data_IF_180237802823
#
_entry.id   IF_180237802823
#
_cell.length_a   1.000
_cell.length_b   1.000
_cell.length_c   1.000
_cell.angle_alpha   90.00
_cell.angle_beta   90.00
_cell.angle_gamma   90.00
#
_symmetry.space_group_name_H-M   'P 1'
#
loop_
_entity.id
_entity.type
_entity.pdbx_description
1 polymer ?
#
# COMPACT_ATOMS: atom_id res chain seq x y z
N UNK A 1 -24.40 -14.36 33.30
CA UNK A 1 -22.88 -13.57 33.59
C UNK A 1 -21.85 -14.03 33.43
N UNK A 2 -21.05 -13.32 32.05
CA UNK A 2 -19.67 -13.70 31.35
C UNK A 2 -19.14 -12.60 30.94
N UNK A 3 -18.54 -11.20 31.39
CA UNK A 3 -17.97 -10.27 30.99
C UNK A 3 -17.01 -10.41 30.43
N UNK A 4 -17.06 -10.41 28.62
CA UNK A 4 -15.67 -10.30 27.97
C UNK A 4 -15.00 -9.12 28.61
N UNK A 5 -14.20 -9.37 29.07
CA UNK A 5 -12.78 -8.08 28.81
C UNK A 5 -12.25 -8.01 27.53
N UNK A 6 -12.24 -6.59 26.85
CA UNK A 6 -11.90 -6.12 25.84
C UNK A 6 -10.24 -5.89 26.58
N UNK A 7 -9.42 -5.95 25.64
CA UNK A 7 -8.21 -5.96 25.79
C UNK A 7 -8.02 -4.11 25.43
N UNK A 8 -6.77 -3.92 26.48
CA UNK A 8 -6.82 -2.53 26.90
C UNK A 8 -5.56 -1.80 25.86
N UNK A 9 -6.23 -1.13 24.63
CA UNK A 9 -5.15 -0.41 23.93
C UNK A 9 -3.63 0.33 25.00
N UNK A 10 -2.83 -0.12 25.06
CA UNK A 10 -1.76 0.45 25.86
C UNK A 10 -0.16 -0.33 26.19
N UNK A 11 -0.29 -1.35 25.37
CA UNK A 11 1.19 -2.06 25.30
C UNK A 11 2.50 -1.28 24.40
N UNK A 12 3.05 -0.87 24.60
CA UNK A 12 4.14 0.13 23.79
C UNK A 12 5.12 -0.60 22.71
N UNK A 13 4.69 -0.96 21.61
CA UNK A 13 5.95 -1.69 20.91
C UNK A 13 6.70 -0.34 20.95
N UNK A 14 7.90 -0.84 21.05
CA UNK A 14 9.21 0.11 21.42
C UNK A 14 10.14 -0.72 20.16
N UNK A 15 10.22 -0.27 18.87
CA UNK A 15 10.46 -0.72 17.94
C UNK A 15 12.61 -1.09 18.28
N UNK A 16 12.99 -2.42 17.96
CA UNK A 16 14.22 -2.44 18.14
C UNK A 16 14.70 -1.82 16.77
N UNK A 17 16.18 -1.39 17.15
CA UNK A 17 16.84 -0.66 16.24
C UNK A 17 17.51 -1.06 15.18
N UNK A 18 17.30 -0.76 13.96
CA UNK A 18 18.01 -1.38 12.84
C UNK A 18 18.52 -2.21 11.91
N UNK A 19 19.40 -2.40 13.11
CA UNK A 19 20.56 -3.41 13.57
C UNK A 19 20.36 -5.12 13.86
N UNK A 20 18.94 -4.68 14.38
CA UNK A 20 18.46 -6.04 14.67
C UNK A 20 17.55 -6.90 14.10
N UNK A 21 17.51 -6.29 12.41
CA UNK A 21 16.65 -7.27 11.54
C UNK A 21 17.44 -7.41 10.62
N UNK A 22 17.22 -9.01 10.43
CA UNK A 22 18.41 -9.86 9.64
C UNK A 22 18.24 -9.20 8.14
N UNK A 23 19.43 -9.35 7.41
CA UNK A 23 19.56 -9.19 6.30
C UNK A 23 18.81 -9.80 5.27
N UNK A 24 18.26 -9.28 4.08
CA UNK A 24 17.20 -9.99 3.46
C UNK A 24 18.01 -10.93 2.18
N UNK A 25 17.05 -12.25 2.22
CA UNK A 25 17.28 -13.45 1.32
C UNK A 25 16.97 -13.43 0.17
N UNK A 26 18.06 -12.86 -0.89
CA UNK A 26 16.91 -12.79 -2.34
C UNK A 26 17.12 -13.88 -2.85
N UNK A 27 15.88 -15.28 -2.47
CA UNK A 27 15.52 -16.42 -2.33
C UNK A 27 15.92 -17.17 -3.70
N UNK A 28 15.12 -16.08 -4.91
CA UNK A 28 15.66 -16.76 -6.45
C UNK A 28 17.26 -16.35 -7.05
N UNK A 29 18.27 -15.87 -6.21
CA UNK A 29 19.48 -15.66 -6.59
C UNK A 29 20.65 -16.19 -5.93
N UNK A 30 19.70 -17.61 -5.27
CA UNK A 30 20.24 -18.65 -4.62
C UNK A 30 20.00 -19.62 -5.26
N UNK A 31 21.08 -20.56 -5.32
CA UNK A 31 21.32 -22.15 -5.97
C UNK A 31 19.64 -23.13 -5.29
N UNK A 32 18.95 -23.23 -6.61
CA UNK A 32 17.85 -24.18 -6.55
C UNK A 32 17.17 -24.82 -4.57
N UNK A 33 18.55 -25.76 -4.50
CA UNK A 33 18.35 -26.65 -3.21
C UNK A 33 18.41 -25.97 -2.15
N UNK A 34 19.24 -24.89 -1.96
CA UNK A 34 19.45 -23.68 -0.92
C UNK A 34 17.91 -22.70 -0.97
N UNK A 35 17.30 -22.18 -1.74
CA UNK A 35 15.96 -21.72 -1.73
C UNK A 35 15.19 -23.19 -1.06
N UNK A 36 15.04 -23.65 -1.48
CA UNK A 36 13.78 -24.80 -1.28
C UNK A 36 14.16 -25.14 0.54
N UNK A 37 15.89 -25.20 0.66
CA UNK A 37 15.73 -25.77 2.44
C UNK A 37 15.30 -24.63 3.35
N UNK A 38 15.19 -23.60 2.79
CA UNK A 38 15.00 -22.16 3.36
C UNK A 38 13.64 -22.26 3.57
N UNK A 39 12.40 -22.57 2.21
CA UNK A 39 11.64 -22.56 2.45
C UNK A 39 10.48 -23.71 3.31
N UNK A 40 11.38 -24.93 3.16
CA UNK A 40 10.77 -25.87 4.33
C UNK A 40 10.79 -25.16 5.38
N UNK A 41 11.42 -24.60 5.97
CA UNK A 41 11.57 -24.03 7.51
C UNK A 41 10.41 -23.47 7.47
N UNK A 42 9.20 -23.13 7.15
CA UNK A 42 7.97 -22.41 6.80
C UNK A 42 8.02 -20.96 7.41
N UNK A 43 9.19 -20.74 6.88
CA UNK A 43 9.93 -19.09 6.68
C UNK A 43 8.36 -18.15 4.97
N UNK A 44 7.67 -17.08 6.22
CA UNK A 44 7.58 -16.43 4.60
C UNK A 44 8.24 -15.58 3.68
N UNK A 45 7.79 -15.68 2.43
CA UNK A 45 8.18 -15.26 1.52
C UNK A 45 7.36 -13.88 1.38
N UNK A 46 8.52 -12.65 1.22
CA UNK A 46 7.86 -11.29 0.62
C UNK A 46 7.70 -11.61 -0.81
N UNK A 47 6.84 -11.14 -1.38
CA UNK A 47 6.84 -10.76 -3.63
C UNK A 47 6.12 -9.31 -3.40
N UNK A 48 7.66 -8.01 -3.77
CA UNK A 48 6.81 -7.22 -3.89
C UNK A 48 6.41 -6.99 -5.33
N UNK A 49 4.79 -6.28 -5.97
CA UNK A 49 4.56 -6.10 -7.20
C UNK A 49 4.22 -4.80 -7.14
N UNK A 50 5.21 -4.08 -7.26
CA UNK A 50 4.79 -2.22 -7.34
C UNK A 50 4.52 -1.68 -8.81
N UNK A 51 4.26 -0.43 -9.31
CA UNK A 51 4.16 -0.18 -10.61
C UNK A 51 5.54 0.95 -10.69
N UNK A 52 6.23 1.17 -12.06
CA UNK A 52 7.17 2.11 -11.54
C UNK A 52 5.95 3.91 -12.28
N UNK A 53 6.02 4.68 -11.24
CA UNK A 53 4.79 5.24 -11.07
C UNK A 53 5.68 6.72 -10.87
N UNK A 54 5.09 8.14 -11.28
CA UNK A 54 5.16 9.05 -10.60
C UNK A 54 4.83 9.72 -9.74
N UNK A 55 5.18 10.37 -8.66
CA UNK A 55 5.23 11.06 -7.30
C UNK A 55 5.44 12.16 -7.25
N UNK A 56 4.79 13.20 -7.90
CA UNK A 56 4.90 14.60 -8.52
C UNK A 56 6.80 14.61 -8.56
N UNK A 57 7.44 15.52 -8.38
CA UNK A 57 8.89 16.14 -8.45
C UNK A 57 9.61 15.54 -7.73
N UNK A 58 9.02 15.12 -6.13
CA UNK A 58 9.97 14.71 -4.87
C UNK A 58 10.45 13.34 -4.45
N UNK A 59 9.44 12.20 -4.97
CA UNK A 59 9.66 11.41 -4.70
C UNK A 59 10.27 10.26 -5.93
N UNK A 60 11.13 9.00 -5.52
CA UNK A 60 11.54 8.33 -6.78
C UNK A 60 10.00 7.51 -7.52
N UNK A 61 10.40 7.69 -8.70
CA UNK A 61 9.59 6.63 -9.57
C UNK A 61 9.41 5.04 -9.02
N UNK A 62 10.24 4.54 -8.29
CA UNK A 62 9.98 3.79 -7.42
C UNK A 62 9.45 3.57 -6.13
N UNK A 63 9.17 4.19 -5.37
CA UNK A 63 8.54 4.79 -4.51
C UNK A 63 8.05 3.74 -3.74
N UNK A 64 6.79 3.17 -4.80
CA UNK A 64 6.16 2.63 -4.24
C UNK A 64 6.80 1.02 -3.60
N UNK A 65 7.71 0.45 -4.51
CA UNK A 65 8.44 -0.74 -4.51
C UNK A 65 9.37 -0.45 -3.17
N UNK A 66 9.86 0.92 -2.84
CA UNK A 66 10.88 1.33 -2.16
C UNK A 66 9.99 0.94 -0.60
N UNK A 67 8.86 1.89 -0.03
CA UNK A 67 8.00 1.77 0.50
C UNK A 67 7.58 0.52 1.04
N UNK A 68 7.17 -0.67 0.07
CA UNK A 68 6.42 -2.10 0.27
C UNK A 68 7.42 -2.90 1.03
N UNK A 69 9.03 -2.74 0.25
CA UNK A 69 9.97 -3.52 1.08
C UNK A 69 10.74 -2.85 2.02
N UNK A 70 10.47 -1.25 2.21
CA UNK A 70 10.84 -0.87 3.82
C UNK A 70 9.74 -1.66 4.53
N UNK A 71 8.41 -1.56 4.36
CA UNK A 71 7.14 -2.17 5.73
C UNK A 71 7.43 -3.76 5.30
N UNK A 72 7.91 -4.11 4.63
CA UNK A 72 8.12 -5.95 4.16
C UNK A 72 9.39 -6.47 5.45
N UNK A 73 10.11 -5.08 5.58
CA UNK A 73 11.26 -5.27 7.01
C UNK A 73 10.34 -5.38 8.40
N UNK A 74 9.83 -4.56 8.45
CA UNK A 74 9.03 -3.91 9.68
C UNK A 74 7.81 -5.15 9.80
N UNK A 75 7.18 -5.50 8.62
CA UNK A 75 6.12 -6.74 8.96
C UNK A 75 7.21 -7.72 9.34
N UNK A 76 7.99 -8.24 8.74
CA UNK A 76 8.88 -9.50 9.31
C UNK A 76 9.28 -9.54 10.39
N UNK A 77 10.35 -8.53 10.72
CA UNK A 77 10.76 -7.86 12.46
C UNK A 77 9.20 -8.07 13.17
N UNK A 78 8.27 -7.65 13.43
CA UNK A 78 7.16 -7.94 14.35
C UNK A 78 6.81 -9.47 14.30
N UNK A 79 6.75 -9.75 13.26
CA UNK A 79 6.01 -11.16 12.85
C UNK A 79 7.24 -12.15 13.58
N UNK A 80 8.34 -11.80 14.16
CA UNK A 80 9.55 -12.46 14.48
C UNK A 80 9.29 -12.79 15.67
N UNK A 81 9.09 -11.39 16.55
CA UNK A 81 8.76 -11.15 17.74
C UNK A 81 7.42 -11.47 18.08
N UNK A 82 6.42 -11.50 17.56
CA UNK A 82 5.49 -12.37 17.73
C UNK A 82 5.01 -13.84 17.97
N UNK A 83 6.32 -14.61 17.31
CA UNK A 83 6.78 -15.67 17.19
C UNK A 83 6.94 -16.17 18.42
N UNK A 84 6.88 -17.80 19.09
CA UNK A 84 7.52 -18.07 20.32
C UNK A 84 8.79 -19.51 19.23
N UNK A 85 9.67 -19.18 19.35
CA UNK A 85 11.16 -20.11 18.88
C UNK A 85 12.00 -19.17 18.09
N UNK A 86 12.77 -19.81 16.89
CA UNK A 86 14.17 -18.92 16.49
C UNK A 86 12.88 -18.48 15.45
N UNK A 87 13.95 -17.00 14.90
CA UNK A 87 13.07 -16.53 14.29
C UNK A 87 13.38 -16.86 12.58
N UNK A 88 12.23 -16.45 11.84
CA UNK A 88 12.42 -16.49 10.81
C UNK A 88 13.42 -15.80 9.94
N UNK A 89 14.19 -16.56 9.02
CA UNK A 89 14.94 -15.64 8.08
C UNK A 89 14.12 -14.74 6.91
N UNK A 90 14.76 -13.67 6.62
CA UNK A 90 14.09 -12.80 5.79
C UNK A 90 14.40 -13.19 4.71
N UNK A 91 13.12 -13.60 4.08
CA UNK A 91 12.90 -13.97 2.86
C UNK A 91 12.00 -12.99 1.48
N UNK A 92 13.19 -12.41 0.61
CA UNK A 92 12.17 -12.14 -0.13
C UNK A 92 12.47 -12.77 -2.16
N UNK A 93 11.39 -12.55 -2.51
CA UNK A 93 11.40 -12.93 -4.05
C UNK A 93 12.06 -12.04 -4.34
N UNK A 94 12.10 -12.06 -5.94
CA UNK A 94 11.84 -10.46 -6.89
C UNK A 94 11.07 -9.86 -6.80
N UNK A 95 11.27 -8.66 -7.44
CA UNK A 95 10.35 -7.59 -7.59
C UNK A 95 9.65 -7.84 -8.68
N UNK A 96 8.64 -7.91 -9.21
CA UNK A 96 7.52 -7.11 -10.67
C UNK A 96 7.41 -5.86 -10.77
N UNK A 97 8.48 -5.19 -11.40
CA UNK A 97 7.92 -3.54 -11.73
C UNK A 97 7.09 -3.20 -12.30
N UNK A 98 5.91 -4.05 -11.71
CA UNK A 98 4.76 -3.84 -13.48
C UNK A 98 3.38 -3.30 -12.00
N UNK A 99 2.50 -2.52 -12.74
CA UNK A 99 1.40 -2.19 -12.55
C UNK A 99 0.46 -1.77 -12.86
N UNK A 100 -1.35 -1.85 -12.63
CA UNK A 100 -2.23 -1.46 -13.48
C UNK A 100 -2.69 -0.02 -12.70
N UNK A 101 -3.19 0.95 -14.08
CA UNK A 101 -3.24 2.32 -13.75
C UNK A 101 -2.43 3.39 -12.23
N UNK A 102 -1.00 3.51 -12.94
CA UNK A 102 -0.03 3.92 -12.47
C UNK A 102 -0.52 5.46 -12.98
N UNK A 103 -0.16 6.48 -11.74
CA UNK A 103 -0.59 7.79 -12.06
C UNK A 103 0.71 8.06 -13.35
N UNK A 104 -0.13 9.03 -14.26
CA UNK A 104 0.43 9.46 -15.66
C UNK A 104 1.39 10.62 -15.41
N UNK A 105 2.82 10.53 -15.70
CA UNK A 105 3.78 10.97 -15.60
C UNK A 105 4.74 10.89 -16.18
N UNK A 106 6.28 11.58 -16.53
CA UNK A 106 7.47 11.22 -16.80
C UNK A 106 7.96 10.37 -16.30
N UNK A 107 8.21 9.26 -16.83
CA UNK A 107 8.62 7.71 -16.70
C UNK A 107 7.88 6.37 -16.30
N UNK A 108 6.62 7.14 -15.88
CA UNK A 108 5.45 6.04 -15.58
C UNK A 108 5.51 4.86 -16.53
N UNK A 109 5.04 3.75 -16.00
CA UNK A 109 4.92 2.68 -16.89
C UNK A 109 3.92 1.57 -16.31
N UNK A 110 2.54 1.47 -17.12
CA UNK A 110 1.55 0.58 -17.39
C UNK A 110 1.69 -0.50 -18.10
N UNK A 111 0.96 -1.41 -17.30
CA UNK A 111 0.62 -2.82 -18.50
C UNK A 111 -1.26 -2.86 -17.88
N UNK A 112 -1.55 -3.72 -19.02
CA UNK A 112 -3.06 -4.11 -18.62
C UNK A 112 -3.15 -5.02 -17.83
N UNK A 113 -4.45 -4.96 -17.24
CA UNK A 113 -4.80 -5.66 -15.95
C UNK A 113 -4.58 -7.07 -16.42
N UNK A 114 -4.84 -7.46 -17.24
CA UNK A 114 -5.05 -9.03 -17.14
C UNK A 114 -3.78 -9.57 -17.51
N UNK A 115 -2.88 -8.50 -18.47
CA UNK A 115 -1.00 -9.12 -18.28
C UNK A 115 -0.99 -9.18 -16.94
N UNK A 116 -0.86 -7.92 -15.85
CA UNK A 116 -0.52 -8.34 -14.58
C UNK A 116 -1.09 -9.41 -13.97
N UNK A 117 -2.69 -9.85 -13.95
CA UNK A 117 -2.89 -11.01 -13.39
C UNK A 117 -2.04 -12.18 -14.12
N UNK A 118 -2.07 -12.60 -15.49
CA UNK A 118 -1.09 -13.44 -15.75
C UNK A 118 0.25 -13.36 -14.57
N UNK A 119 1.13 -12.18 -15.05
CA UNK A 119 2.69 -12.47 -14.39
C UNK A 119 2.57 -12.70 -13.09
N UNK A 120 1.61 -11.99 -11.85
CA UNK A 120 1.32 -12.38 -10.22
C UNK A 120 0.92 -13.99 -10.15
N UNK A 121 -0.10 -14.30 -11.12
CA UNK A 121 -0.48 -15.61 -10.99
C UNK A 121 0.65 -16.79 -11.34
N UNK A 122 1.16 -15.96 -12.35
CA UNK A 122 2.75 -17.19 -12.64
C UNK A 122 4.13 -17.18 -11.50
N UNK A 123 4.09 -15.74 -10.97
CA UNK A 123 5.23 -15.84 -9.59
C UNK A 123 4.86 -16.27 -8.78
N UNK A 124 3.74 -16.22 -8.45
CA UNK A 124 2.85 -17.22 -6.84
C UNK A 124 3.14 -18.26 -7.19
N UNK A 125 2.50 -19.14 -8.44
CA UNK A 125 2.85 -20.70 -8.92
C UNK A 125 3.99 -21.40 -8.73
N UNK A 126 4.76 -20.18 -9.34
CA UNK A 126 6.56 -20.39 -8.95
C UNK A 126 7.25 -20.99 -7.85
N UNK A 127 6.95 -19.85 -6.83
CA UNK A 127 6.95 -19.84 -5.65
C UNK A 127 6.19 -20.94 -4.66
N UNK A 128 5.21 -21.69 -5.35
CA UNK A 128 4.74 -22.71 -4.58
C UNK A 128 5.10 -23.78 -5.33
N UNK A 129 5.73 -24.13 -6.54
CA UNK A 129 6.60 -25.24 -7.37
C UNK A 129 7.71 -24.95 -6.07
N UNK A 130 8.46 -23.52 -6.13
CA UNK A 130 9.66 -23.79 -5.24
C UNK A 130 9.53 -24.51 -3.91
N UNK A 131 8.40 -24.73 -3.59
CA UNK A 131 8.07 -25.52 -1.93
C UNK A 131 7.89 -23.68 -1.49
N UNK A 132 7.39 -22.50 -1.64
CA UNK A 132 6.69 -22.08 0.04
C UNK A 132 5.86 -22.12 0.18
N UNK A 133 5.51 -22.22 1.56
CA UNK A 133 4.14 -22.46 2.86
C UNK A 133 3.87 -21.31 2.56
N UNK A 134 4.43 -20.17 2.82
CA UNK A 134 3.62 -18.75 3.64
C UNK A 134 4.24 -17.49 2.33
N UNK A 135 3.25 -17.00 1.78
CA UNK A 135 3.59 -16.08 0.78
C UNK A 135 2.85 -14.48 1.61
N UNK A 136 3.40 -13.44 1.36
CA UNK A 136 2.86 -11.74 1.73
C UNK A 136 3.05 -10.70 0.02
N UNK A 137 2.31 -11.03 -0.32
CA UNK A 137 2.44 -9.56 -1.65
C UNK A 137 2.05 -8.98 -1.02
N UNK A 138 3.30 -7.75 -1.37
CA UNK A 138 3.21 -6.72 -1.17
C UNK A 138 3.33 -5.68 -2.30
N UNK A 139 2.48 -4.51 -2.05
CA UNK A 139 2.46 -3.11 -2.38
C UNK A 139 2.28 -2.31 -1.82
N UNK A 140 2.95 -0.94 -2.41
CA UNK A 140 2.50 0.28 -1.87
C UNK A 140 1.58 1.20 -2.97
N UNK A 141 1.23 0.86 -4.18
CA UNK A 141 0.50 1.35 -5.03
C UNK A 141 -1.12 1.15 -4.54
N UNK A 142 -1.65 2.42 -4.55
CA UNK A 142 -3.47 1.81 -4.27
C UNK A 142 -4.52 1.58 -5.46
N UNK A 143 -4.01 1.60 -6.28
CA UNK A 143 -5.06 1.20 -7.55
C UNK A 143 -5.92 -0.05 -7.30
N UNK A 144 -7.69 0.19 -7.71
CA UNK A 144 -8.53 -0.79 -7.33
C UNK A 144 -8.09 -1.98 -8.01
N UNK A 145 -7.60 -1.74 -9.61
CA UNK A 145 -7.37 -3.36 -10.43
C UNK A 145 -6.33 -3.85 -9.88
N UNK A 146 -4.94 -2.99 -9.15
CA UNK A 146 -4.07 -3.64 -9.03
C UNK A 146 -3.82 -4.57 -7.55
N UNK A 147 -4.63 -4.03 -6.49
CA UNK A 147 -5.18 -4.92 -5.88
C UNK A 147 -6.01 -6.37 -5.89
N UNK A 148 -6.90 -6.29 -6.99
CA UNK A 148 -7.40 -7.53 -7.16
C UNK A 148 -6.59 -8.10 -8.12
N UNK A 149 -5.69 -7.52 -8.96
CA UNK A 149 -4.57 -8.15 -9.70
C UNK A 149 -3.73 -9.44 -8.72
N UNK A 150 -3.54 -8.42 -7.30
CA UNK A 150 -2.92 -9.49 -6.24
C UNK A 150 -3.54 -10.23 -5.68
N UNK A 151 -4.65 -10.18 -5.64
CA UNK A 151 -6.40 -11.52 -4.90
C UNK A 151 -5.35 -12.57 -6.11
N UNK A 152 -5.89 -12.47 -7.23
CA UNK A 152 -5.45 -13.47 -8.54
C UNK A 152 -4.24 -14.35 -8.41
N UNK A 153 -3.16 -13.79 -7.57
CA UNK A 153 -2.12 -14.42 -6.46
C UNK A 153 -2.12 -15.54 -5.41
N UNK A 154 -2.86 -14.57 -4.94
CA UNK A 154 -3.53 -15.18 -3.52
C UNK A 154 -4.08 -16.39 -3.68
N UNK A 155 -5.22 -16.32 -4.78
CA UNK A 155 -6.05 -17.24 -5.19
C UNK A 155 -5.48 -18.24 -5.68
N UNK A 156 -4.67 -18.25 -6.20
CA UNK A 156 -3.74 -19.04 -7.47
C UNK A 156 -2.83 -20.05 -5.87
N UNK A 157 -2.44 -19.07 -4.98
CA UNK A 157 -1.49 -19.39 -3.71
C UNK A 157 -1.88 -20.84 -2.79
N UNK A 158 -3.38 -20.00 -3.01
CA UNK A 158 -4.30 -20.46 -2.21
C UNK A 158 -5.21 -22.15 -2.60
N UNK A 159 -5.00 -21.87 -3.80
CA UNK A 159 -5.64 -23.29 -4.73
C UNK A 159 -4.48 -24.17 -4.53
N UNK A 160 -3.38 -23.86 -3.89
CA UNK A 160 -2.12 -25.29 -3.69
C UNK A 160 -1.64 -25.43 -2.47
N UNK A 161 -2.69 -24.95 -1.40
CA UNK A 161 -2.73 -25.31 -0.02
C UNK A 161 -1.42 -24.21 0.53
N UNK A 162 -0.70 -23.49 -0.07
CA UNK A 162 -0.07 -22.23 0.03
C UNK A 162 -0.63 -21.09 1.08
N UNK A 163 -0.60 -20.74 2.07
CA UNK A 163 -0.95 -19.36 2.81
C UNK A 163 -0.74 -17.91 2.60
N UNK A 164 -1.78 -17.33 2.00
CA UNK A 164 -1.07 -15.90 1.22
C UNK A 164 -2.32 -15.05 1.66
N UNK A 165 -1.63 -13.76 1.58
CA UNK A 165 -2.16 -12.49 1.30
C UNK A 165 -1.45 -11.45 0.76
N UNK A 166 -2.99 -10.20 0.37
CA UNK A 166 -1.64 -8.91 0.20
C UNK A 166 -2.34 -7.75 1.25
N UNK A 167 -1.38 -7.63 2.12
CA UNK A 167 -2.37 -6.90 3.62
C UNK A 167 -2.34 -5.13 3.16
N UNK A 168 -1.38 -4.60 2.69
CA UNK A 168 -1.15 -3.23 2.41
C UNK A 168 -2.61 -2.72 1.45
N UNK A 169 -3.40 -3.27 0.58
CA UNK A 169 -4.29 -2.85 -0.08
C UNK A 169 -5.71 -2.51 1.39
N UNK A 170 -5.46 -3.27 1.98
CA UNK A 170 -6.62 -3.13 3.12
C UNK A 170 -6.29 -2.02 4.23
N UNK A 171 -4.55 -1.63 4.26
CA UNK A 171 -4.13 -0.70 5.31
C UNK A 171 -4.67 0.88 4.36
N UNK A 172 -4.67 1.25 2.89
CA UNK A 172 -4.98 2.55 2.48
C UNK A 172 -6.27 2.70 2.65
N UNK A 173 -6.99 1.53 1.81
CA UNK A 173 -8.60 1.68 2.35
C UNK A 173 -8.92 2.32 4.16
N UNK A 174 -8.47 2.05 4.78
CA UNK A 174 -8.61 1.94 6.29
C UNK A 174 -8.21 3.18 6.85
N UNK A 175 -6.63 4.27 6.29
CA UNK A 175 -6.65 5.64 6.09
C UNK A 175 -7.55 6.23 5.60
N UNK A 176 -8.37 5.83 4.41
CA UNK A 176 -9.51 6.76 3.49
C UNK A 176 -10.79 6.38 4.16
N UNK A 177 -10.58 5.48 5.05
CA UNK A 177 -12.40 5.40 5.84
C UNK A 177 -12.06 5.18 7.96
N UNK A 178 -11.24 5.11 8.02
CA UNK A 178 -11.31 5.12 9.51
C UNK A 178 -11.17 6.38 9.84
N UNK A 179 -11.69 6.86 11.41
CA UNK A 179 -11.35 7.94 11.80
C UNK A 179 -10.02 8.40 11.51
N UNK A 180 -9.60 9.47 11.98
CA UNK A 180 -8.10 9.82 11.66
C UNK A 180 -7.42 10.42 12.61
N UNK A 181 -8.19 9.99 13.92
CA UNK A 181 -7.41 10.07 15.59
C UNK A 181 -6.05 9.24 15.74
N UNK A 182 -6.11 8.16 15.21
CA UNK A 182 -4.96 7.52 15.10
C UNK A 182 -4.05 8.27 14.67
N UNK A 183 -3.86 9.14 14.05
CA UNK A 183 -2.91 9.32 13.07
C UNK A 183 -2.22 11.34 13.69
N UNK A 184 -3.50 11.69 14.69
CA UNK A 184 -2.81 13.29 15.34
C UNK A 184 -1.54 13.00 15.44
N UNK A 185 -0.82 12.06 16.04
CA UNK A 185 0.62 12.09 16.32
C UNK A 185 1.29 12.66 14.66
N UNK A 186 1.15 12.25 13.88
CA UNK A 186 2.16 12.38 12.76
C UNK A 186 1.90 14.05 12.81
N UNK A 187 0.54 14.69 12.75
CA UNK A 187 0.52 16.15 12.85
C UNK A 187 1.19 16.85 13.92
N UNK A 188 1.88 16.51 14.84
CA UNK A 188 2.29 17.23 15.93
C UNK A 188 2.99 18.15 15.81
N UNK A 189 3.95 17.91 14.80
CA UNK A 189 4.90 19.38 14.68
C UNK A 189 4.29 20.46 13.18
N UNK A 190 3.32 20.35 13.34
CA UNK A 190 2.29 20.85 11.78
C UNK A 190 1.53 22.36 13.04
N UNK A 191 1.80 23.49 12.74
CA UNK A 191 1.69 24.18 13.08
C UNK A 191 0.06 24.53 13.08
N UNK A 192 -0.46 25.24 14.47
CA UNK A 192 -1.99 25.71 14.25
C UNK A 192 -2.07 26.55 13.55
N UNK A 193 -3.17 26.81 12.72
CA UNK A 193 -4.23 26.58 12.86
C UNK A 193 -4.49 25.51 11.70
N UNK A 194 -3.47 25.03 11.06
CA UNK A 194 -3.01 23.85 9.99
C UNK A 194 -3.54 22.36 10.47
N UNK A 195 -2.91 22.32 11.39
CA UNK A 195 -3.31 21.08 12.22
C UNK A 195 -4.57 20.27 11.70
N UNK A 196 -5.36 20.82 12.25
CA UNK A 196 -7.05 20.10 12.53
C UNK A 196 -7.68 19.85 11.02
N UNK A 197 -7.09 20.62 9.86
CA UNK A 197 -7.81 21.12 8.83
C UNK A 197 -7.23 19.77 7.94
N UNK A 198 -5.94 19.57 8.43
CA UNK A 198 -4.36 18.54 7.29
C UNK A 198 -5.13 17.40 8.04
N UNK A 199 -6.04 16.97 9.79
CA UNK A 199 -6.25 15.70 10.11
C UNK A 199 -7.56 15.10 9.18
N UNK A 200 -8.54 16.06 9.43
CA UNK A 200 -9.67 16.07 8.50
C UNK A 200 -9.86 15.88 7.29
N UNK A 201 -8.42 16.19 6.50
CA UNK A 201 -8.17 16.04 5.07
C UNK A 201 -7.46 14.43 4.70
N UNK A 202 -6.81 13.63 6.02
CA UNK A 202 -5.88 12.96 5.72
C UNK A 202 -6.73 12.07 4.89
N UNK A 203 -7.85 11.34 4.33
CA UNK A 203 -8.89 10.41 4.28
C UNK A 203 -8.75 10.73 2.42
N UNK A 204 -7.90 11.84 1.85
CA UNK A 204 -7.73 12.76 0.55
C UNK A 204 -6.52 12.73 0.32
N UNK A 205 -5.69 11.94 0.94
CA UNK A 205 -3.77 12.13 0.77
C UNK A 205 -3.68 10.73 0.10
N UNK A 206 -3.67 10.66 -0.97
CA UNK A 206 -3.76 9.36 -1.36
C UNK A 206 -2.27 8.71 -2.78
N UNK A 207 -1.82 9.94 -3.00
CA UNK A 207 -0.85 9.79 -3.81
C UNK A 207 0.37 10.80 -3.75
N UNK A 208 1.46 10.24 -3.71
CA UNK A 208 2.71 11.49 -3.18
C UNK A 208 2.57 12.88 -1.87
N UNK A 209 1.51 12.76 -1.30
CA UNK A 209 1.12 13.86 -0.59
C UNK A 209 2.16 13.81 0.72
N UNK A 210 1.37 14.00 2.08
CA UNK A 210 2.19 14.34 3.20
C UNK A 210 2.27 12.86 3.89
N UNK A 211 1.41 11.86 3.71
CA UNK A 211 1.52 10.49 4.24
C UNK A 211 2.51 9.79 3.43
N UNK A 212 2.22 9.64 2.42
CA UNK A 212 3.18 8.53 1.73
C UNK A 212 4.94 9.17 1.03
N UNK A 213 5.13 10.57 1.13
CA UNK A 213 6.39 11.13 1.75
C UNK A 213 6.57 11.02 2.89
N UNK A 214 5.91 11.10 4.16
CA UNK A 214 6.78 10.34 5.42
C UNK A 214 6.81 9.26 5.45
N UNK A 215 6.27 8.00 4.98
CA UNK A 215 6.26 6.75 4.64
C UNK A 215 7.86 6.82 4.21
N UNK A 216 7.85 7.37 2.67
CA UNK A 216 9.42 7.47 1.81
C UNK A 216 10.69 7.75 2.59
N UNK A 217 10.63 9.16 3.94
CA UNK A 217 11.37 9.70 4.47
C UNK A 217 11.85 9.03 5.57
N UNK A 218 10.76 7.99 6.01
CA UNK A 218 10.77 6.83 7.19
C UNK A 218 11.59 5.79 6.68
N UNK A 219 11.16 5.26 5.58
CA UNK A 219 11.69 3.70 4.74
C UNK A 219 12.76 4.07 4.12
N UNK A 220 12.88 4.84 3.06
CA UNK A 220 13.54 4.98 2.21
C UNK A 220 14.42 6.42 1.70
N UNK A 221 14.77 7.04 2.79
CA UNK A 221 14.86 8.53 3.06
C UNK A 221 15.74 9.26 1.83
N UNK A 222 16.67 8.67 1.34
CA UNK A 222 17.49 8.80 -0.01
C UNK A 222 17.03 8.75 -1.12
N UNK A 223 15.41 8.44 -1.35
CA UNK A 223 14.99 8.66 -2.30
C UNK A 223 14.10 9.41 -2.54
N UNK A 224 14.19 10.80 -1.11
CA UNK A 224 12.66 11.90 -1.59
C UNK A 224 13.90 13.37 -1.59
N UNK A 225 13.91 13.87 -2.46
CA UNK A 225 14.47 14.89 -2.64
C UNK A 225 13.49 15.97 -1.91
N UNK A 226 14.88 16.83 -1.58
CA UNK A 226 14.51 17.91 -0.30
C UNK A 226 13.60 18.97 -0.47
N UNK A 227 12.97 19.17 -2.15
CA UNK A 227 12.02 20.14 -2.32
C UNK A 227 11.19 19.73 -1.82
N UNK A 228 10.28 18.65 -1.99
CA UNK A 228 9.50 18.64 -1.11
C UNK A 228 9.06 19.49 -0.01
N UNK A 229 9.85 20.03 0.63
CA UNK A 229 9.72 21.21 1.72
C UNK A 229 9.05 22.50 1.36
N UNK A 230 9.19 22.43 -0.17
CA UNK A 230 9.08 23.91 -0.69
C UNK A 230 7.81 23.82 -1.54
N UNK A 231 7.30 22.45 -2.04
CA UNK A 231 6.31 22.30 -2.67
C UNK A 231 5.06 23.29 -2.25
N UNK A 232 4.34 23.42 -3.43
CA UNK A 232 2.85 24.17 -3.19
C UNK A 232 2.02 23.34 -2.73
N UNK A 233 0.62 23.49 -1.73
CA UNK A 233 -0.35 22.54 -1.80
C UNK A 233 -0.53 22.27 -2.72
N UNK A 234 -1.16 21.10 -2.97
CA UNK A 234 -2.48 20.28 -4.17
C UNK A 234 -3.20 21.01 -4.23
N UNK A 235 -3.58 21.96 -5.78
CA UNK A 235 -4.62 22.73 -5.79
C UNK A 235 -6.37 21.95 -5.34
N UNK A 236 -7.53 22.71 -5.12
CA UNK A 236 -8.60 22.10 -4.37
C UNK A 236 -9.21 21.03 -5.28
N UNK A 237 -9.55 20.01 -4.77
CA UNK A 237 -9.42 18.72 -5.79
C UNK A 237 -11.22 18.82 -5.67
N UNK A 238 -12.02 19.31 -6.81
CA UNK A 238 -13.30 19.10 -7.27
C UNK A 238 -13.45 17.88 -7.45
N UNK A 239 -14.75 16.85 -6.57
CA UNK A 239 -14.68 15.33 -6.79
C UNK A 239 -15.71 15.20 -8.21
N UNK A 240 -15.66 14.15 -8.73
CA UNK A 240 -16.66 13.86 -9.73
C UNK A 240 -18.07 13.40 -8.96
N UNK A 241 -18.51 14.38 -9.81
CA UNK A 241 -20.13 14.67 -9.13
C UNK A 241 -21.00 13.57 -9.67
N UNK A 242 -20.60 12.29 -10.73
CA UNK A 242 -22.10 11.58 -11.00
C UNK A 242 -21.15 10.21 -10.13
N UNK A 243 -20.17 9.99 -9.57
CA UNK A 243 -19.55 9.06 -8.83
C UNK A 243 -20.18 9.44 -7.38
N UNK A 244 -20.18 10.70 -6.97
CA UNK A 244 -21.04 11.52 -5.67
C UNK A 244 -22.12 10.85 -5.93
N UNK A 245 -23.19 11.35 -7.09
CA UNK A 245 -24.38 10.85 -7.00
C UNK A 245 -24.34 9.22 -6.43
N UNK A 246 -23.80 8.55 -7.66
CA UNK A 246 -23.87 7.12 -7.04
C UNK A 246 -23.39 6.73 -5.44
N UNK A 247 -22.41 7.19 -4.77
CA UNK A 247 -22.47 7.32 -3.53
C UNK A 247 -23.30 7.41 -2.54
N UNK A 248 -24.23 8.56 -2.85
CA UNK A 248 -25.70 8.86 -2.01
C UNK A 248 -27.05 8.01 -2.22
N UNK A 249 -26.33 7.50 -3.78
CA UNK A 249 -27.57 6.14 -4.07
C UNK A 249 -27.10 5.02 -3.28
N UNK A 250 -25.86 4.52 -3.20
CA UNK A 250 -25.53 3.22 -2.70
C UNK A 250 -25.16 3.40 -0.82
N UNK A 251 -25.28 4.77 -0.22
CA UNK A 251 -25.96 4.86 1.02
C UNK A 251 -28.00 4.85 1.72
N UNK A 252 -28.18 5.29 0.56
CA UNK A 252 -29.84 5.55 0.56
C UNK A 252 -30.28 3.92 0.60
N UNK A 253 -29.62 3.30 0.31
CA UNK A 253 -29.64 0.74 0.08
C UNK A 253 -28.86 0.34 1.27
N UNK A 254 -28.50 1.03 2.16
CA UNK A 254 -27.83 0.63 3.21
C UNK A 254 -26.54 0.10 2.77
N UNK A 255 -25.93 0.95 1.65
CA UNK A 255 -24.26 0.15 1.00
C UNK A 255 -23.25 1.40 1.51
N UNK A 256 -23.11 1.31 2.91
CA UNK A 256 -22.03 2.67 2.95
C UNK A 256 -20.64 2.37 2.93
N UNK A 257 -20.12 0.73 3.01
CA UNK A 257 -18.99 0.93 2.44
C UNK A 257 -18.67 1.20 1.26
N UNK A 258 -19.62 0.72 0.27
CA UNK A 258 -19.39 0.64 -1.27
C UNK A 258 -19.73 2.96 -1.78
N UNK A 259 -20.56 3.29 -0.75
CA UNK A 259 -20.69 4.84 -0.93
C UNK A 259 -19.49 5.61 -0.21
N UNK A 260 -18.30 4.65 0.46
CA UNK A 260 -17.35 5.36 1.29
C UNK A 260 -16.05 4.92 0.19
N UNK A 261 -16.08 3.93 -0.79
CA UNK A 261 -15.72 3.57 -1.79
C UNK A 261 -15.80 4.18 -3.30
N UNK A 262 -16.65 4.82 -3.45
CA UNK A 262 -17.13 5.74 -4.40
C UNK A 262 -16.88 6.99 -4.39
N UNK A 263 -16.79 7.71 -2.96
CA UNK A 263 -16.16 9.12 -2.51
C UNK A 263 -14.61 8.93 -3.19
N UNK A 264 -13.70 8.01 -2.48
CA UNK A 264 -12.52 8.09 -2.57
C UNK A 264 -12.40 7.95 -4.40
N UNK A 265 -13.09 7.40 -5.12
CA UNK A 265 -13.02 7.39 -6.75
C UNK A 265 -13.29 8.68 -7.21
N UNK A 266 -14.17 9.37 -6.88
CA UNK A 266 -14.60 10.45 -7.28
C UNK A 266 -13.50 11.59 -6.85
N UNK A 267 -12.93 11.94 -5.43
CA UNK A 267 -11.74 12.27 -6.14
C UNK A 267 -10.95 12.18 -6.29
N UNK A 268 -9.97 10.95 -6.57
CA UNK A 268 -9.25 10.30 -7.74
C UNK A 268 -9.26 11.10 -9.01
N UNK A 269 -10.76 10.54 -9.49
CA UNK A 269 -11.09 10.98 -10.47
C UNK A 269 -11.14 12.73 -10.70
N UNK A 270 -11.35 13.49 -9.65
CA UNK A 270 -11.79 15.08 -9.86
C UNK A 270 -10.22 15.54 -9.53
N UNK A 271 -9.16 14.72 -8.82
CA UNK A 271 -7.34 14.96 -8.80
C UNK A 271 -6.94 15.16 -10.08
N UNK A 272 -7.30 13.86 -11.15
CA UNK A 272 -6.81 13.69 -12.96
C UNK A 272 -6.89 14.54 -13.60
N UNK A 273 -7.99 15.44 -13.11
CA UNK A 273 -8.33 16.92 -13.87
C UNK A 273 -8.01 17.91 -13.37
N UNK A 274 -6.81 17.87 -12.79
CA UNK A 274 -6.50 19.02 -12.34
C UNK A 274 -5.40 19.81 -13.39
N UNK A 275 -5.29 20.92 -13.04
CA UNK A 275 -4.27 21.50 -14.44
C UNK A 275 -3.57 22.87 -14.30
N UNK A 276 -2.53 23.06 -14.32
CA UNK A 276 -1.45 21.56 -14.21
C UNK A 276 -1.48 20.44 -13.18
N UNK A 277 -1.20 19.49 -13.90
CA UNK A 277 -1.55 18.49 -12.87
C UNK A 277 -0.40 18.52 -11.77
N UNK A 278 -0.16 18.28 -10.65
CA UNK A 278 0.74 18.19 -9.81
C UNK A 278 1.53 16.66 -9.29
N UNK A 279 0.99 15.89 -10.09
CA UNK A 279 1.61 14.50 -9.74
C UNK A 279 1.67 14.18 -7.98
N UNK A 280 1.03 14.76 -6.82
CA UNK A 280 0.46 14.70 -5.75
C UNK A 280 -0.66 15.29 -5.59
N UNK A 281 -1.00 14.63 -3.81
CA UNK A 281 -2.05 15.05 -3.22
C UNK A 281 -1.90 15.99 -2.37
N UNK A 282 -2.62 16.35 -1.04
CA UNK A 282 -2.57 17.54 0.14
C UNK A 282 -1.29 18.42 0.23
N UNK A 283 -0.55 17.80 1.24
CA UNK A 283 0.97 18.72 1.13
C UNK A 283 1.76 17.94 1.65
N UNK A 284 2.40 18.28 0.36
CA UNK A 284 4.14 17.11 1.27
C UNK A 284 4.95 18.10 1.83
N UNK A 285 4.87 19.15 2.13
CA UNK A 285 5.87 20.21 2.50
C UNK A 285 5.88 19.85 3.96
N UNK A 286 4.90 18.80 4.67
CA UNK A 286 5.01 18.82 6.17
C UNK A 286 5.51 17.79 6.46
N UNK A 287 5.48 16.86 5.17
CA UNK A 287 6.04 15.26 6.08
C UNK A 287 7.63 15.11 6.52
N UNK A 288 7.56 14.53 7.04
CA UNK A 288 8.81 14.20 8.37
C UNK A 288 8.64 12.33 8.38
N UNK A 289 9.97 12.02 8.55
CA UNK A 289 10.55 10.87 9.20
C UNK A 289 9.79 10.58 10.39
N UNK A 290 9.56 11.21 11.13
CA UNK A 290 8.87 10.93 12.94
C UNK A 290 7.61 10.82 12.25
N UNK A 291 6.90 11.72 11.54
CA UNK A 291 5.34 11.87 10.44
C UNK A 291 5.47 9.78 10.41
N UNK A 292 6.19 9.48 9.63
CA UNK A 292 6.86 8.29 8.66
C UNK A 292 6.40 6.98 9.89
N UNK A 293 6.87 7.41 11.07
CA UNK A 293 7.29 6.30 11.48
C UNK A 293 5.31 5.98 12.33
N UNK A 294 4.74 7.27 12.89
CA UNK A 294 3.34 6.40 13.22
C UNK A 294 2.64 5.99 12.32
N UNK A 295 2.46 6.19 10.97
CA UNK A 295 2.06 5.47 9.98
C UNK A 295 2.69 3.90 10.11
N UNK A 296 3.86 3.92 9.93
CA UNK A 296 4.17 2.37 9.61
C UNK A 296 4.08 1.88 11.11
N UNK A 297 4.14 2.35 12.16
CA UNK A 297 3.38 1.59 13.48
C UNK A 297 2.22 1.31 12.76
N UNK A 298 1.49 2.19 12.93
CA UNK A 298 -0.01 2.03 12.13
C UNK A 298 -0.02 0.94 11.23
N UNK A 299 0.51 0.77 10.29
CA UNK A 299 0.68 -0.71 9.13
C UNK A 299 1.05 -2.00 10.29
N UNK A 300 2.03 -1.82 10.33
CA UNK A 300 2.21 -3.30 11.65
C UNK A 300 1.65 -3.46 12.38
N UNK A 301 0.79 -2.54 13.00
CA UNK A 301 -0.10 -3.17 14.26
C UNK A 301 -1.96 -3.75 13.61
N UNK A 302 -1.66 -3.43 12.46
CA UNK A 302 -2.80 -3.77 11.37
C UNK A 302 -2.40 -4.95 10.79
N UNK A 303 -1.76 -4.95 9.67
CA UNK A 303 -0.76 -6.31 8.82
C UNK A 303 -0.81 -7.31 9.37
N UNK A 304 0.30 -7.42 11.32
CA UNK A 304 0.67 -8.75 11.43
C UNK A 304 0.15 -9.57 12.16
N UNK A 305 -1.22 -9.42 12.90
CA UNK A 305 -2.29 -9.84 13.42
C UNK A 305 -2.80 -10.20 12.12
N UNK A 306 -3.46 -10.03 11.10
CA UNK A 306 -4.14 -10.34 10.30
C UNK A 306 -3.18 -11.37 9.19
N UNK A 307 -1.58 -11.20 8.90
CA UNK A 307 -0.51 -12.45 8.74
C UNK A 307 -0.57 -13.37 9.57
N UNK A 308 -0.69 -13.28 10.70
CA UNK A 308 -0.45 -14.42 11.54
C UNK A 308 -1.91 -15.29 11.61
N UNK A 309 -3.00 -14.65 11.57
CA UNK A 309 -4.32 -15.41 11.46
C UNK A 309 -4.54 -16.22 10.00
N UNK A 310 -4.03 -15.68 9.12
CA UNK A 310 -3.77 -15.99 7.78
C UNK A 310 -3.28 -17.33 7.50
N UNK A 311 -1.46 -16.91 8.10
CA UNK A 311 -1.21 -18.33 8.35
C UNK A 311 -1.50 -19.09 9.41
N UNK A 312 -2.51 -18.83 10.51
CA UNK A 312 -2.67 -20.14 11.24
C UNK A 312 -4.01 -20.90 10.64
N UNK A 313 -4.62 -20.20 9.46
CA UNK A 313 -5.47 -21.00 8.71
C UNK A 313 -6.98 -20.19 8.60
N UNK A 314 -6.59 -19.10 8.68
CA UNK A 314 -8.20 -18.04 8.58
C UNK A 314 -7.82 -17.66 6.92
N UNK A 315 -8.83 -17.16 6.27
CA UNK A 315 -9.00 -16.90 5.15
C UNK A 315 -8.67 -15.54 4.82
N UNK A 316 -8.01 -14.71 4.12
CA UNK A 316 -7.56 -13.82 3.67
C UNK A 316 -8.75 -12.95 3.04
N UNK A 317 -8.51 -11.11 3.83
CA UNK A 317 -9.86 -10.21 3.69
C UNK A 317 -9.95 -10.46 1.66
N UNK A 318 -11.40 -10.29 1.75
CA UNK A 318 -10.98 -9.45 -0.15
C UNK A 318 -10.25 -8.55 -0.61
N UNK A 319 -9.94 -8.26 -1.44
CA UNK A 319 -8.96 -7.11 -2.36
C UNK A 319 -10.18 -5.80 -1.95
N UNK A 320 -9.88 -4.78 -1.25
CA UNK A 320 -10.50 -3.13 -1.24
C UNK A 320 -11.21 -3.18 -3.39
N UNK A 321 -12.65 -2.50 -3.05
CA UNK A 321 -13.30 -1.87 -4.23
C UNK A 321 -13.17 -3.22 -5.42
N UNK A 322 -13.78 -4.69 -5.28
CA UNK A 322 -13.64 -5.72 -5.53
C UNK A 322 -14.56 -5.59 -6.91
N UNK A 323 -15.66 -4.48 -6.69
CA UNK A 323 -16.70 -4.29 -7.80
C UNK A 323 -16.30 -3.63 -8.61
N UNK A 324 -14.75 -2.81 -8.86
CA UNK A 324 -14.39 -1.89 -9.98
C UNK A 324 -13.85 -3.05 -11.09
N UNK A 325 -13.83 -4.59 -10.81
CA UNK A 325 -13.41 -5.37 -11.95
C UNK A 325 -15.01 -5.88 -12.75
N UNK A 326 -15.78 -5.33 -12.28
CA UNK A 326 -17.21 -5.74 -12.92
C UNK A 326 -17.59 -3.79 -14.02
N UNK A 327 -17.61 -3.29 -12.99
CA UNK A 327 -17.27 -1.47 -13.48
C UNK A 327 -16.95 -1.36 -14.75
N UNK A 328 -15.40 -1.79 -15.05
CA UNK A 328 -14.47 -1.60 -15.81
C UNK A 328 -14.31 -2.57 -17.20
N UNK A 329 -15.90 -3.83 -17.01
CA UNK A 329 -15.59 -4.53 -18.09
C UNK A 329 -14.21 -5.48 -17.71
N UNK A 330 -13.80 -6.08 -16.32
CA UNK A 330 -12.66 -7.02 -16.65
C UNK A 330 -11.49 -6.19 -16.80
N UNK A 331 -11.11 -4.91 -16.56
CA UNK A 331 -9.68 -3.77 -16.51
C UNK A 331 -9.68 -3.73 -18.30
N UNK A 332 -10.80 -3.89 -18.73
CA UNK A 332 -11.08 -3.46 -20.60
C UNK A 332 -11.23 -2.23 -21.00
N UNK A 333 -11.82 -1.06 -20.02
CA UNK A 333 -11.92 0.20 -20.16
C UNK A 333 -10.48 0.87 -19.60
N UNK A 334 -9.85 1.60 -20.38
CA UNK A 334 -8.86 2.62 -20.73
C UNK A 334 -9.04 3.34 -18.57
N UNK A 335 -7.84 3.45 -17.85
CA UNK A 335 -7.42 3.93 -16.78
C UNK A 335 -7.56 5.21 -17.08
N UNK A 336 -7.31 6.32 -16.22
CA UNK A 336 -7.47 7.69 -16.50
C UNK A 336 -5.97 8.02 -17.02
N UNK A 337 -6.44 8.77 -18.18
CA UNK A 337 -5.26 9.43 -19.03
C UNK A 337 -5.15 10.38 -18.63
N UNK A 338 -3.55 10.77 -18.18
CA UNK A 338 -3.32 12.31 -17.83
C UNK A 338 -2.40 12.49 -19.04
N UNK A 339 -2.30 13.31 -19.78
CA UNK A 339 -1.31 13.57 -20.70
C UNK A 339 -0.18 14.46 -20.19
N UNK A 340 1.02 14.41 -20.93
CA UNK A 340 2.28 14.49 -19.89
C UNK A 340 2.40 15.85 -20.15
N UNK A 341 2.32 16.99 -21.36
CA UNK A 341 1.96 18.02 -21.22
C UNK A 341 1.41 18.65 -20.46
N UNK A 342 0.47 18.00 -19.74
CA UNK A 342 -0.35 18.81 -18.48
C UNK A 342 0.54 18.43 -17.28
N UNK A 343 1.00 18.05 -16.90
CA UNK A 343 2.06 17.51 -15.32
C UNK A 343 3.05 19.04 -15.08
N UNK A 344 2.36 19.33 -13.95
CA UNK A 344 3.26 20.55 -13.51
C UNK A 344 4.78 20.69 -13.70
N UNK A 345 5.40 21.04 -14.41
CA UNK A 345 6.97 21.63 -14.84
C UNK A 345 7.28 22.01 -13.68
N UNK A 346 7.93 22.04 -12.71
CA UNK A 346 8.56 21.95 -11.43
C UNK A 346 9.97 22.01 -11.29
N UNK A 347 10.29 22.08 -12.74
CA UNK A 347 12.04 22.65 -12.62
C UNK A 347 12.48 23.33 -11.91
N UNK A 348 13.40 23.18 -11.03
CA UNK A 348 14.44 23.89 -10.06
C UNK A 348 15.05 25.68 -10.83
#
# INVERSE_FOLDING_TARGET
MGGQCAPTAGDRYTPRSEADVSDPIPILELPHRQARALLRGGAPVFLSIDPVEYHGPHLSLRNDHLVSTGLSRRFHAALCEARVGQPWPFLLASTLDAGVDPTQGPGSRAVAFRELCGLVVRACEALADLGAERVVLMTFHGAPLHSIALQRGVDALLARGVRALAPLNLLLVDVATSPPEPFAPALAHVPEPERAPMLAALRHDFHAGFMETSFALALAPSSVDPIHRTLPDCPPITPDARLLRLARAADRVGKADVAAELRVVAHGVGWSKLRPFPGYTAQPRHATAEAGEVFVRYAVSRAVPLILDVFAGAPPPPPPMAWMEQLTLGGRMPGLDIPLEVVADLAP
#
